data_IF_796249823020
#
_entry.id   IF_796249823020
#
_cell.length_a   1.000
_cell.length_b   1.000
_cell.length_c   1.000
_cell.angle_alpha   90.00
_cell.angle_beta   90.00
_cell.angle_gamma   90.00
#
_symmetry.space_group_name_H-M   'P 1'
#
loop_
_entity.id
_entity.type
_entity.pdbx_description
1 polymer ?
#
# COMPACT_ATOMS: atom_id res chain seq x y z
N UNK A 1 10.82 -10.85 2.80
CA UNK A 1 10.23 -9.67 3.18
C UNK A 1 10.90 -8.58 4.89
N UNK A 2 11.27 -7.79 4.24
CA UNK A 2 11.89 -6.41 5.25
C UNK A 2 11.83 -5.45 5.43
N UNK A 3 11.39 -4.57 6.08
CA UNK A 3 11.56 -2.80 5.78
C UNK A 3 12.83 -2.03 6.20
N UNK A 4 13.55 -2.36 6.68
CA UNK A 4 15.24 -1.70 7.28
C UNK A 4 15.88 -2.38 5.72
N UNK A 5 17.08 -1.46 5.89
CA UNK A 5 17.98 -2.18 4.76
C UNK A 5 19.08 -2.66 6.22
N UNK A 6 19.38 -2.71 6.99
CA UNK A 6 20.28 -3.12 7.82
C UNK A 6 18.64 -4.13 9.45
N UNK A 7 19.65 -4.94 9.55
CA UNK A 7 19.09 -5.91 10.70
C UNK A 7 18.98 -5.47 12.50
N UNK A 8 19.79 -4.23 12.19
CA UNK A 8 19.80 -4.23 13.55
C UNK A 8 18.62 -3.74 14.91
N UNK A 9 17.79 -3.05 14.16
CA UNK A 9 16.40 -2.51 14.76
C UNK A 9 15.51 -4.15 15.25
N UNK A 10 15.27 -5.04 14.49
CA UNK A 10 14.78 -6.20 14.93
C UNK A 10 15.51 -7.52 15.45
N UNK A 11 16.68 -7.93 14.71
CA UNK A 11 17.17 -8.87 14.94
C UNK A 11 18.99 -8.61 15.91
N UNK A 12 18.85 -7.26 16.52
CA UNK A 12 20.37 -6.83 16.94
C UNK A 12 21.21 -7.35 16.15
N UNK A 13 21.33 -7.39 15.10
CA UNK A 13 22.60 -7.88 13.87
C UNK A 13 22.44 -6.62 13.39
N UNK A 14 24.43 -6.12 13.20
CA UNK A 14 24.70 -5.04 12.44
C UNK A 14 25.15 -5.63 11.11
N UNK A 15 24.35 -6.00 10.21
CA UNK A 15 24.85 -6.52 8.96
C UNK A 15 23.31 -5.68 7.46
N UNK A 16 23.41 -5.48 6.79
CA UNK A 16 22.87 -4.82 5.77
C UNK A 16 22.32 -6.42 4.94
N UNK A 17 20.59 -6.01 4.50
CA UNK A 17 20.06 -7.25 4.03
C UNK A 17 20.74 -7.53 2.74
N UNK A 18 21.08 -6.59 2.14
CA UNK A 18 22.01 -6.76 0.65
C UNK A 18 23.39 -7.68 0.83
N UNK A 19 23.88 -7.72 2.19
CA UNK A 19 25.40 -8.34 2.35
C UNK A 19 24.88 -9.62 2.53
N UNK A 20 23.38 -10.49 2.82
CA UNK A 20 23.33 -11.44 2.80
C UNK A 20 22.65 -13.05 1.61
N UNK A 21 22.43 -13.98 1.86
CA UNK A 21 21.91 -14.67 1.06
C UNK A 21 20.44 -14.74 1.70
N UNK A 22 19.37 -15.29 0.82
CA UNK A 22 18.27 -15.53 1.04
C UNK A 22 18.38 -16.86 2.51
N UNK A 23 18.92 -17.57 2.00
CA UNK A 23 18.89 -18.89 2.96
C UNK A 23 19.50 -18.42 4.73
N UNK A 24 20.19 -17.56 4.42
CA UNK A 24 20.99 -16.72 5.52
C UNK A 24 19.71 -15.92 5.91
N UNK A 25 19.30 -15.14 5.56
CA UNK A 25 18.14 -14.23 6.05
C UNK A 25 17.20 -15.21 6.86
N UNK A 26 16.38 -15.86 6.14
CA UNK A 26 15.57 -17.39 6.46
C UNK A 26 16.10 -17.84 7.97
N UNK A 27 16.92 -17.51 8.12
CA UNK A 27 17.48 -17.91 9.42
C UNK A 27 17.56 -17.43 10.74
N UNK A 28 17.16 -16.29 10.60
CA UNK A 28 17.54 -14.43 11.42
C UNK A 28 16.23 -14.59 11.86
N UNK A 29 16.58 -15.00 13.48
CA UNK A 29 15.19 -14.40 14.50
C UNK A 29 15.09 -13.13 14.31
N UNK A 30 14.20 -12.43 14.09
CA UNK A 30 13.17 -11.36 14.38
C UNK A 30 12.57 -11.23 15.53
N UNK A 31 12.89 -9.83 16.38
CA UNK A 31 11.38 -9.82 17.47
C UNK A 31 11.30 -8.19 17.35
N UNK A 32 9.82 -8.08 17.54
CA UNK A 32 9.06 -6.86 17.51
C UNK A 32 7.90 -7.00 18.71
N UNK A 33 7.48 -6.10 19.53
CA UNK A 33 6.31 -6.08 20.32
C UNK A 33 6.02 -7.83 20.92
N UNK A 34 6.89 -8.10 21.53
CA UNK A 34 6.42 -9.32 22.60
C UNK A 34 6.68 -10.50 21.12
N UNK A 35 6.52 -10.35 19.79
CA UNK A 35 6.26 -11.45 18.88
C UNK A 35 8.04 -11.69 18.52
N UNK A 36 8.08 -13.18 18.40
CA UNK A 36 9.60 -13.76 17.57
C UNK A 36 9.09 -14.68 16.39
N UNK A 37 9.74 -14.23 15.63
CA UNK A 37 9.84 -14.88 13.92
C UNK A 37 10.96 -15.15 13.17
N UNK A 38 10.95 -15.64 12.16
CA UNK A 38 11.90 -15.37 11.06
C UNK A 38 11.88 -14.22 10.08
N UNK A 39 12.96 -13.74 8.93
CA UNK A 39 12.73 -13.39 7.86
C UNK A 39 11.89 -14.13 6.51
N UNK A 40 10.70 -13.99 6.20
CA UNK A 40 10.51 -14.91 5.05
C UNK A 40 10.84 -14.18 3.57
N UNK A 41 10.71 -15.37 2.69
CA UNK A 41 11.03 -14.71 1.63
C UNK A 41 9.76 -14.13 0.98
N UNK A 42 9.26 -13.52 -0.56
CA UNK A 42 8.54 -12.91 -0.99
C UNK A 42 7.29 -13.56 -0.86
N UNK A 43 7.78 -14.96 -1.57
CA UNK A 43 7.50 -16.51 -2.60
C UNK A 43 6.32 -16.99 -1.41
N UNK A 44 7.15 -17.31 -0.02
CA UNK A 44 6.62 -18.03 0.97
C UNK A 44 5.40 -16.76 1.91
N UNK A 45 5.98 -15.49 1.45
CA UNK A 45 4.75 -14.24 2.15
C UNK A 45 3.39 -14.25 1.14
N UNK A 46 3.87 -14.17 -0.15
CA UNK A 46 2.44 -14.55 -1.34
C UNK A 46 1.54 -16.02 -0.83
N UNK A 47 2.32 -17.37 -0.69
CA UNK A 47 1.71 -18.00 -0.27
C UNK A 47 1.21 -18.02 0.49
N UNK A 48 1.63 -17.71 1.90
CA UNK A 48 0.46 -17.02 3.02
C UNK A 48 -0.60 -16.10 3.00
N UNK A 49 -0.49 -15.34 2.32
CA UNK A 49 -1.61 -14.47 1.91
C UNK A 49 -2.17 -15.10 1.37
N UNK A 50 -2.32 -15.86 -0.10
CA UNK A 50 -3.37 -16.45 -0.37
C UNK A 50 -4.21 -17.21 0.58
N UNK A 51 -2.98 -18.40 1.43
CA UNK A 51 -3.93 -19.17 2.62
C UNK A 51 -5.15 -18.41 3.05
N UNK A 52 -4.78 -17.06 3.95
CA UNK A 52 -5.63 -16.35 3.93
C UNK A 52 -6.33 -14.89 3.40
N UNK A 53 -6.56 -15.34 2.08
CA UNK A 53 -7.32 -14.81 0.80
C UNK A 53 -6.99 -13.13 1.10
N UNK A 54 -6.17 -12.79 1.37
CA UNK A 54 -5.88 -11.33 1.46
C UNK A 54 -5.02 -11.06 0.57
N UNK A 55 -4.98 -10.08 -0.42
CA UNK A 55 -4.15 -9.35 -1.16
C UNK A 55 -3.26 -8.39 -0.80
N UNK A 56 -2.03 -8.43 -1.24
CA UNK A 56 -0.99 -7.64 -0.84
C UNK A 56 -0.95 -5.72 -1.65
N UNK A 57 -0.60 -5.33 -0.67
CA UNK A 57 -0.02 -3.88 -1.15
C UNK A 57 1.67 -4.41 -1.35
N UNK A 58 2.56 -4.58 -2.35
CA UNK A 58 3.61 -4.52 -1.87
C UNK A 58 4.79 -3.84 -2.49
N UNK A 59 5.29 -3.22 -1.66
CA UNK A 59 6.23 -2.01 -1.69
C UNK A 59 7.93 -2.69 -2.46
N UNK A 60 7.92 -1.96 -3.36
CA UNK A 60 9.39 -2.35 -4.04
C UNK A 60 10.24 -0.90 -3.47
N UNK A 61 11.31 -1.43 -2.43
CA UNK A 61 12.26 -0.62 -2.07
C UNK A 61 13.46 -1.09 -2.48
N UNK A 62 14.59 0.22 -3.23
CA UNK A 62 15.64 0.31 -3.86
C UNK A 62 16.87 0.99 -2.56
N UNK A 63 17.77 0.41 -2.49
CA UNK A 63 18.88 1.16 -1.78
C UNK A 63 20.22 1.47 -2.52
N UNK A 64 20.19 0.99 -3.91
CA UNK A 64 21.23 1.46 -4.74
C UNK A 64 22.19 0.21 -5.23
N UNK A 65 22.16 -0.83 -4.97
CA UNK A 65 23.03 -1.90 -4.42
C UNK A 65 22.63 -3.05 -5.65
N UNK A 66 21.64 -2.81 -6.36
CA UNK A 66 20.39 -3.98 -6.51
C UNK A 66 21.17 -4.92 -7.67
N UNK A 67 21.01 -5.72 -8.20
CA UNK A 67 21.59 -6.29 -8.94
C UNK A 67 20.84 -6.07 -10.40
N UNK A 68 21.33 -6.25 -11.73
CA UNK A 68 20.94 -6.10 -12.98
C UNK A 68 19.67 -6.27 -13.50
N UNK A 69 19.56 -7.86 -12.74
CA UNK A 69 17.88 -8.82 -12.78
C UNK A 69 17.07 -8.49 -11.90
N UNK A 70 17.24 -7.40 -10.98
CA UNK A 70 16.40 -7.16 -9.73
C UNK A 70 14.71 -7.12 -10.07
N UNK A 71 14.61 -6.39 -11.14
CA UNK A 71 13.16 -6.30 -11.59
C UNK A 71 12.67 -7.17 -12.30
N UNK A 72 13.42 -7.62 -13.22
CA UNK A 72 12.93 -9.27 -14.04
C UNK A 72 12.38 -10.29 -12.91
N UNK A 73 13.67 -10.27 -11.85
CA UNK A 73 13.27 -11.41 -10.99
C UNK A 73 12.41 -11.45 -9.95
N UNK A 74 11.79 -10.01 -9.96
CA UNK A 74 10.20 -9.48 -9.00
C UNK A 74 9.40 -10.12 -9.42
N UNK A 75 9.95 -9.51 -10.82
CA UNK A 75 8.41 -9.60 -12.37
C UNK A 75 8.22 -10.91 -11.97
N UNK A 76 8.97 -12.07 -12.43
CA UNK A 76 9.00 -13.96 -12.38
C UNK A 76 8.52 -13.89 -10.94
N UNK A 77 8.85 -13.61 -10.35
CA UNK A 77 8.32 -14.07 -8.56
C UNK A 77 6.26 -13.84 -8.69
N UNK A 78 6.50 -12.71 -8.78
CA UNK A 78 4.79 -12.53 -8.93
C UNK A 78 4.20 -12.98 -9.82
N UNK A 79 3.96 -13.28 -11.34
CA UNK A 79 3.77 -14.12 -12.30
C UNK A 79 3.80 -15.34 -12.09
N UNK A 80 5.09 -15.97 -11.46
CA UNK A 80 4.92 -17.18 -11.24
C UNK A 80 4.10 -17.44 -10.00
N UNK A 81 3.70 -16.97 -9.27
CA UNK A 81 2.56 -16.87 -7.95
C UNK A 81 1.22 -16.32 -9.00
N UNK A 82 0.77 -15.69 -10.24
CA UNK A 82 -0.57 -15.54 -10.69
C UNK A 82 -0.72 -14.36 -9.62
N UNK A 83 -0.22 -13.46 -9.33
CA UNK A 83 -0.91 -12.64 -8.28
C UNK A 83 -0.08 -11.33 -9.02
N UNK A 84 0.29 -11.18 -10.36
CA UNK A 84 0.24 -9.77 -11.14
C UNK A 84 -0.80 -8.62 -10.92
N UNK A 85 -1.98 -9.13 -11.01
CA UNK A 85 -2.98 -8.64 -11.68
C UNK A 85 -4.32 -9.01 -10.09
N UNK A 86 -3.63 -9.36 -9.39
CA UNK A 86 -4.66 -9.67 -8.06
C UNK A 86 -4.57 -8.32 -6.89
N UNK A 87 -2.78 -8.29 -6.95
CA UNK A 87 -2.19 -7.59 -6.22
C UNK A 87 -2.27 -5.94 -6.57
N UNK A 88 -1.82 -5.29 -5.86
CA UNK A 88 -1.19 -3.91 -5.83
C UNK A 88 0.34 -3.52 -5.80
N UNK A 89 1.22 -2.58 -6.34
CA UNK A 89 2.11 -2.91 -5.79
C UNK A 89 2.68 -1.33 -5.82
N UNK A 90 3.72 -1.02 -5.26
CA UNK A 90 4.03 0.32 -5.31
C UNK A 90 5.92 0.44 -4.89
N UNK A 91 6.34 1.92 -4.95
CA UNK A 91 7.37 2.02 -4.87
C UNK A 91 7.62 4.07 -5.08
N UNK A 92 8.87 4.16 -4.31
CA UNK A 92 9.42 5.41 -4.38
C UNK A 92 10.35 6.09 -5.46
N UNK A 93 10.54 4.93 -6.25
CA UNK A 93 11.60 4.70 -7.31
C UNK A 93 10.72 4.77 -8.92
N UNK A 94 10.89 5.96 -9.41
CA UNK A 94 9.91 6.25 -10.85
C UNK A 94 10.17 5.75 -11.85
N UNK A 95 11.71 4.90 -12.09
CA UNK A 95 12.22 4.22 -13.05
C UNK A 95 11.56 2.46 -12.99
N UNK A 96 11.09 2.06 -11.64
CA UNK A 96 10.60 0.90 -11.73
C UNK A 96 9.36 1.03 -12.01
N UNK A 97 8.55 2.35 -12.23
CA UNK A 97 7.08 2.48 -12.24
C UNK A 97 6.93 2.72 -13.70
N UNK A 98 7.70 2.71 -14.27
CA UNK A 98 7.90 3.00 -15.66
C UNK A 98 7.89 1.74 -16.61
N UNK A 99 9.34 0.96 -15.87
CA UNK A 99 9.82 -0.29 -16.53
C UNK A 99 8.44 -1.40 -16.62
N UNK A 100 7.69 -0.93 -15.10
CA UNK A 100 6.57 -2.35 -14.75
C UNK A 100 5.67 -1.58 -15.66
N UNK A 101 4.90 -0.53 -16.13
CA UNK A 101 4.24 -0.02 -17.03
C UNK A 101 4.57 -0.46 -18.39
N UNK A 102 5.46 -0.43 -18.31
CA UNK A 102 5.76 -0.87 -20.13
C UNK A 102 6.14 -2.27 -20.84
N UNK A 103 6.45 -3.31 -19.06
CA UNK A 103 6.30 -4.62 -19.41
C UNK A 103 5.28 -5.40 -18.95
N UNK A 104 4.36 -4.62 -18.14
CA UNK A 104 3.07 -5.60 -17.43
C UNK A 104 1.84 -4.29 -17.07
N UNK A 105 1.69 -3.71 -18.70
CA UNK A 105 0.81 -2.58 -18.23
C UNK A 105 -0.58 -3.16 -17.53
N UNK A 106 -1.04 -4.27 -17.16
CA UNK A 106 -2.06 -4.39 -16.65
C UNK A 106 -2.15 -4.93 -14.88
N UNK A 107 -0.20 -4.71 -14.61
CA UNK A 107 -0.16 -4.43 -13.02
C UNK A 107 0.01 -3.19 -12.72
N UNK A 108 -1.15 -3.44 -11.34
CA UNK A 108 -1.71 -1.84 -10.98
C UNK A 108 -0.47 -1.58 -9.60
N UNK A 109 0.47 -0.33 -10.65
CA UNK A 109 1.72 -0.19 -9.55
C UNK A 109 1.02 1.57 -9.66
N UNK A 110 1.28 2.09 -8.44
CA UNK A 110 1.68 3.41 -7.63
C UNK A 110 2.61 4.35 -7.41
N UNK A 111 3.17 5.10 -7.78
CA UNK A 111 4.62 6.08 -6.76
C UNK A 111 4.28 6.71 -5.71
N UNK A 112 4.75 6.06 -4.83
CA UNK A 112 4.96 6.87 -3.24
C UNK A 112 5.83 8.51 -3.67
N UNK A 113 5.00 9.54 -2.89
CA UNK A 113 4.98 10.76 -2.57
C UNK A 113 5.64 10.92 -1.33
N UNK A 114 6.88 10.73 -0.75
CA UNK A 114 6.51 11.04 0.94
C UNK A 114 6.37 12.32 1.25
N UNK A 115 7.00 13.18 0.50
CA UNK A 115 6.58 14.70 0.74
C UNK A 115 6.28 15.19 -0.44
N UNK A 116 5.21 15.86 -0.95
CA UNK A 116 4.35 16.87 -1.58
C UNK A 116 4.10 18.12 -1.50
N UNK A 117 4.19 19.24 -1.96
CA UNK A 117 3.78 20.27 -2.12
C UNK A 117 3.06 21.32 -3.32
N UNK A 118 1.84 21.22 -3.28
CA UNK A 118 0.98 21.93 -4.44
C UNK A 118 0.31 20.77 -5.58
N UNK A 119 0.88 20.35 -6.62
CA UNK A 119 0.26 19.73 -8.00
C UNK A 119 0.53 18.67 -7.41
N UNK A 120 -0.07 17.75 -7.85
CA UNK A 120 0.14 16.28 -7.76
C UNK A 120 1.35 15.66 -9.18
N UNK A 121 1.90 14.99 -9.16
CA UNK A 121 3.02 14.94 -9.69
C UNK A 121 3.40 14.08 -11.05
N UNK A 122 3.71 14.96 -12.05
CA UNK A 122 3.06 13.89 -13.69
C UNK A 122 4.66 12.62 -13.41
N UNK A 123 3.34 11.25 -13.36
CA UNK A 123 4.15 10.06 -13.76
C UNK A 123 2.57 9.41 -14.06
N UNK A 124 3.05 8.11 -15.01
CA UNK A 124 2.61 7.18 -15.79
C UNK A 124 2.13 5.82 -14.49
N UNK A 125 1.39 6.01 -13.70
CA UNK A 125 0.81 4.90 -12.45
C UNK A 125 -0.39 5.21 -12.21
N UNK A 126 -1.06 3.92 -11.77
CA UNK A 126 -2.63 3.85 -11.39
C UNK A 126 -2.57 4.17 -10.13
N UNK A 127 -1.75 4.53 -8.97
CA UNK A 127 -2.45 5.44 -8.07
C UNK A 127 -0.64 6.20 -7.30
N UNK A 128 -1.25 7.05 -6.85
CA UNK A 128 -0.31 7.97 -6.06
C UNK A 128 -0.69 7.48 -5.11
N UNK A 129 0.22 7.35 -3.79
CA UNK A 129 0.49 7.13 -2.34
C UNK A 129 1.35 8.44 -1.66
N UNK A 130 0.64 9.11 -0.72
CA UNK A 130 1.08 10.38 -0.08
C UNK A 130 0.97 10.32 1.25
N UNK A 131 1.72 11.01 2.08
CA UNK A 131 1.86 11.07 4.09
C UNK A 131 0.27 11.90 3.52
N UNK A 132 -0.33 11.47 5.41
CA UNK A 132 -1.44 11.90 5.38
C UNK A 132 -1.22 13.64 5.55
N UNK A 133 0.21 14.12 5.72
CA UNK A 133 0.32 15.66 6.23
C UNK A 133 0.54 16.10 4.68
N UNK A 134 0.45 15.72 3.64
CA UNK A 134 0.67 15.92 2.59
C UNK A 134 -0.55 16.16 1.27
N UNK A 135 -1.96 15.49 2.43
CA UNK A 135 -3.16 15.35 1.73
C UNK A 135 -3.44 16.82 1.55
N UNK A 136 -4.12 17.44 0.31
CA UNK A 136 -5.46 18.47 0.16
C UNK A 136 -6.40 17.57 -0.73
N UNK A 137 -7.12 18.36 -0.62
CA UNK A 137 -8.70 18.14 -1.76
C UNK A 137 -8.29 18.47 -3.52
N UNK A 138 -8.09 19.14 -3.41
CA UNK A 138 -7.19 19.77 -5.05
C UNK A 138 -5.77 18.74 -5.52
N UNK A 139 -5.58 17.98 -4.66
CA UNK A 139 -4.89 16.42 -5.07
C UNK A 139 -5.74 15.74 -5.45
N UNK A 140 -6.37 15.17 -4.22
CA UNK A 140 -7.63 14.17 -4.87
C UNK A 140 -8.41 14.36 -6.21
N UNK A 141 -9.01 15.61 -6.39
CA UNK A 141 -9.65 16.08 -7.77
C UNK A 141 -8.49 16.04 -8.98
N UNK A 142 -7.03 16.50 -8.97
CA UNK A 142 -6.38 16.18 -9.61
C UNK A 142 -5.71 14.73 -9.73
N UNK A 143 -5.64 13.82 -9.43
CA UNK A 143 -5.64 12.52 -9.27
C UNK A 143 -6.83 11.91 -9.77
N UNK A 144 -7.96 12.31 -9.62
CA UNK A 144 -9.34 11.76 -10.40
C UNK A 144 -9.49 12.02 -11.92
N UNK A 145 -9.14 13.22 -12.36
CA UNK A 145 -8.99 13.64 -13.32
C UNK A 145 -7.85 13.19 -14.18
N UNK A 146 -6.73 12.32 -13.62
CA UNK A 146 -5.78 11.79 -14.58
C UNK A 146 -6.17 10.30 -14.20
N UNK A 147 -7.40 9.92 -14.17
CA UNK A 147 -7.78 8.72 -13.64
C UNK A 147 -6.75 7.88 -13.11
N UNK A 148 -6.41 8.49 -11.82
CA UNK A 148 -5.55 7.39 -11.06
C UNK A 148 -6.26 7.72 -9.38
N UNK A 149 -5.84 6.51 -8.77
CA UNK A 149 -6.42 6.78 -7.15
C UNK A 149 -5.58 7.34 -6.33
N UNK A 150 -6.05 7.88 -5.31
CA UNK A 150 -4.77 8.62 -4.40
C UNK A 150 -5.13 8.02 -2.85
N UNK A 151 -4.08 7.60 -2.99
CA UNK A 151 -3.63 6.51 -1.62
C UNK A 151 -3.05 7.57 -0.15
N UNK A 152 -3.50 7.15 0.66
CA UNK A 152 -2.74 8.20 2.21
C UNK A 152 -2.19 7.15 2.68
N UNK A 153 -1.29 7.19 3.70
CA UNK A 153 -0.32 6.37 4.56
C UNK A 153 -0.29 7.29 5.93
N UNK A 154 0.29 6.46 6.93
CA UNK A 154 0.74 7.36 8.52
C UNK A 154 -0.65 7.55 8.97
N UNK A 155 -1.46 6.69 8.68
CA UNK A 155 -2.90 6.81 9.75
C UNK A 155 -2.82 5.70 10.75
N UNK A 156 -2.79 6.42 11.63
CA UNK A 156 -3.11 6.17 13.07
C UNK A 156 -4.16 5.95 14.47
N UNK A 157 -4.86 7.18 13.93
CA UNK A 157 -5.63 7.08 14.96
C UNK A 157 -7.10 7.12 13.61
N UNK A 158 -8.45 6.67 14.73
CA UNK A 158 -9.74 6.36 13.80
C UNK A 158 -10.37 7.32 13.62
N UNK A 159 -9.97 8.42 14.04
CA UNK A 159 -10.35 10.25 13.73
C UNK A 159 -9.32 9.94 12.35
N UNK A 160 -8.45 10.17 12.39
CA UNK A 160 -7.44 10.05 10.84
C UNK A 160 -8.24 9.41 9.53
N UNK A 161 -8.44 8.29 10.32
CA UNK A 161 -9.26 7.06 9.28
C UNK A 161 -10.56 8.10 8.59
N UNK A 162 -11.46 8.49 9.66
CA UNK A 162 -12.56 8.92 9.58
C UNK A 162 -12.98 10.18 8.39
N UNK A 163 -11.63 11.00 8.71
CA UNK A 163 -11.38 12.06 7.84
C UNK A 163 -10.75 11.94 6.72
N UNK A 164 -10.36 11.16 6.43
CA UNK A 164 -9.50 10.73 4.80
C UNK A 164 -10.32 10.31 4.05
N UNK A 165 -11.40 8.67 4.97
CA UNK A 165 -12.51 8.11 4.10
C UNK A 165 -13.49 8.95 3.50
N UNK A 166 -13.77 10.04 4.16
CA UNK A 166 -14.73 11.50 4.55
C UNK A 166 -14.23 12.00 3.30
N UNK A 167 -13.03 12.21 2.92
CA UNK A 167 -12.53 13.44 2.19
C UNK A 167 -12.35 12.07 0.61
N UNK A 168 -12.56 11.20 0.74
CA UNK A 168 -13.10 10.68 -0.47
C UNK A 168 -11.57 9.94 -0.97
N UNK A 169 -10.51 9.53 -0.58
CA UNK A 169 -9.19 9.06 -0.63
C UNK A 169 -9.50 7.72 -0.47
N UNK A 170 -8.67 6.96 -1.86
CA UNK A 170 -9.59 6.12 -2.84
C UNK A 170 -8.74 4.79 -1.84
N UNK A 171 -7.64 4.60 -1.18
CA UNK A 171 -6.86 4.12 -0.09
C UNK A 171 -6.82 4.68 1.35
N UNK A 172 -5.97 3.82 2.31
CA UNK A 172 -5.85 4.08 3.90
C UNK A 172 -4.94 3.45 4.10
N UNK A 173 -3.40 3.33 4.14
CA UNK A 173 -2.84 2.54 4.68
C UNK A 173 -2.34 2.61 6.06
N UNK A 174 -2.21 2.25 6.92
CA UNK A 174 -2.37 2.25 8.59
C UNK A 174 -2.04 0.91 9.33
N UNK A 175 -1.75 1.31 10.29
CA UNK A 175 -1.11 0.80 11.65
C UNK A 175 -2.00 0.10 12.28
N UNK A 176 -3.40 0.53 12.10
CA UNK A 176 -4.96 0.23 12.86
C UNK A 176 -5.56 -0.50 12.33
N UNK A 177 -5.15 -1.80 11.62
CA UNK A 177 -6.16 -1.87 10.66
C UNK A 177 -7.37 -2.37 10.75
N UNK A 178 -7.96 -2.92 12.61
CA UNK A 178 -9.08 -3.44 13.18
C UNK A 178 -9.82 -2.29 13.54
N UNK A 179 -9.65 -1.39 13.70
CA UNK A 179 -10.18 0.68 14.26
C UNK A 179 -10.46 0.87 13.08
N UNK A 180 -9.47 1.02 11.75
CA UNK A 180 -10.00 0.96 10.17
C UNK A 180 -11.36 0.76 9.84
N UNK A 181 -11.23 -0.60 10.06
CA UNK A 181 -12.68 -1.66 9.18
C UNK A 181 -13.67 -0.86 10.07
N UNK A 182 -13.27 -1.37 11.58
CA UNK A 182 -14.51 -0.63 12.29
C UNK A 182 -15.22 0.96 12.08
N UNK A 183 -13.83 2.11 11.72
CA UNK A 183 -14.83 3.04 11.11
C UNK A 183 -15.46 2.92 9.85
N UNK A 184 -14.72 2.19 8.69
CA UNK A 184 -15.34 1.50 7.58
C UNK A 184 -16.78 1.92 7.50
N UNK A 185 -17.06 0.65 8.62
CA UNK A 185 -18.28 -0.17 8.82
C UNK A 185 -19.57 0.95 9.37
N UNK A 186 -18.86 1.82 10.25
CA UNK A 186 -19.67 3.18 10.99
C UNK A 186 -20.09 3.97 9.66
N UNK A 187 -19.48 4.04 8.91
CA UNK A 187 -19.43 5.24 7.76
C UNK A 187 -20.86 4.39 6.78
N UNK A 188 -20.48 3.50 6.52
CA UNK A 188 -21.69 2.62 5.55
C UNK A 188 -22.69 2.34 6.40
N UNK A 189 -22.74 2.26 7.69
CA UNK A 189 -24.36 2.04 7.87
C UNK A 189 -24.73 3.58 8.16
N UNK A 190 -24.09 5.01 8.82
CA UNK A 190 -24.48 6.12 9.07
C UNK A 190 -25.51 6.84 7.56
N UNK A 191 -24.16 6.12 6.05
CA UNK A 191 -24.83 6.49 4.67
C UNK A 191 -26.28 5.23 4.70
N UNK A 192 -26.39 4.69 4.91
CA UNK A 192 -27.32 3.79 4.40
C UNK A 192 -28.54 4.18 5.38
N UNK A 193 -28.72 4.74 6.68
CA UNK A 193 -29.57 4.93 7.43
C UNK A 193 -29.78 6.62 6.86
N UNK A 194 -28.93 7.43 5.91
CA UNK A 194 -29.09 8.50 5.92
C UNK A 194 -29.87 8.50 4.31
N UNK A 195 -29.35 7.39 3.15
CA UNK A 195 -30.16 7.09 2.10
C UNK A 195 -32.08 7.35 2.71
N UNK A 196 -32.10 6.14 3.25
CA UNK A 196 -33.37 5.86 3.98
C UNK A 196 -34.63 6.88 4.65
N UNK A 197 -33.47 7.66 5.41
CA UNK A 197 -34.32 8.29 6.12
C UNK A 197 -34.88 9.74 4.52
N UNK A 198 -33.80 9.69 3.44
CA UNK A 198 -33.73 10.44 2.71
C UNK A 198 -35.29 10.28 1.84
N UNK A 199 -35.09 8.57 1.56
CA UNK A 199 -36.07 8.18 0.33
C UNK A 199 -37.49 8.39 1.37
N UNK A 200 -37.43 8.30 2.74
CA UNK A 200 -38.65 8.46 3.61
C UNK A 200 -39.24 9.67 3.59
N UNK A 201 -38.39 10.96 4.00
CA UNK A 201 -38.82 11.95 3.17
C UNK A 201 -39.16 12.59 1.72
N UNK A 202 -39.02 12.53 1.28
CA UNK A 202 -39.28 11.89 -0.13
C UNK A 202 -40.34 11.30 -0.82
N UNK A 203 -41.08 10.34 0.08
CA UNK A 203 -42.55 9.61 -0.35
C UNK A 203 -43.76 10.27 0.37
N UNK A 204 -43.31 10.83 1.75
CA UNK A 204 -43.95 12.11 2.72
C UNK A 204 -44.08 13.30 2.30
N UNK A 205 -43.03 14.05 1.35
CA UNK A 205 -43.17 15.24 0.73
C UNK A 205 -43.52 15.27 -0.80
N UNK A 206 -43.51 14.39 -1.60
CA UNK A 206 -44.18 14.27 -2.76
C UNK A 206 -43.44 14.24 -3.84
N UNK A 207 -41.69 14.15 -3.14
CA UNK A 207 -40.80 14.68 -4.42
C UNK A 207 -40.49 12.84 -5.00
#
# INVERSE_FOLDING_TARGET
MFHDTNLRRLAGINRNVADMTLAELEKVTIRQDGFTSTIPSLETYIDHAKKWNVNLNIEIKTHGGESKGFIANFEKIVKDHGVESSYIYQTLDRPIVETIKKNYPAMRIGFIVPLNFGNLVNINADFIVIEEFSYSASMQEQAHARNMDLLVWTITTPEAARKYMLAGVDGIITEIPAETMKVQSDLREDQAVSTKLSDAIDLFTGN
#
